data_IF_674883430038
#
_entry.id   IF_674883430038
#
_cell.length_a   1.000
_cell.length_b   1.000
_cell.length_c   1.000
_cell.angle_alpha   90.00
_cell.angle_beta   90.00
_cell.angle_gamma   90.00
#
_symmetry.space_group_name_H-M   'P 1'
#
loop_
_entity.id
_entity.type
_entity.pdbx_description
1 polymer ?
#
# COMPACT_ATOMS: atom_id res chain seq x y z
N UNK A 1 1.68 -10.31 -1.65
CA UNK A 1 0.73 -11.80 -2.02
C UNK A 1 0.62 -11.95 -2.95
N UNK A 2 1.08 -13.04 -3.49
CA UNK A 2 1.08 -13.79 -4.55
C UNK A 2 1.61 -15.36 -3.81
N UNK A 3 0.96 -15.99 -3.50
CA UNK A 3 1.05 -17.67 -3.50
C UNK A 3 -0.44 -18.69 -3.62
N UNK A 4 -0.59 -18.01 -4.77
CA UNK A 4 -1.54 -18.73 -5.82
C UNK A 4 -0.49 -20.12 -5.18
N UNK A 5 -1.40 -21.39 -4.87
CA UNK A 5 -1.11 -22.83 -4.62
C UNK A 5 -0.26 -23.47 -5.98
N UNK A 6 1.37 -23.45 -6.27
CA UNK A 6 1.99 -24.39 -7.45
C UNK A 6 1.26 -25.27 -8.56
N UNK A 7 0.32 -25.83 -7.61
CA UNK A 7 -0.99 -26.61 -8.30
C UNK A 7 -2.35 -25.79 -8.79
N UNK A 8 -2.39 -24.46 -7.84
CA UNK A 8 -3.40 -24.04 -8.44
C UNK A 8 -2.91 -22.45 -10.12
N UNK A 9 -2.09 -22.65 -10.10
CA UNK A 9 -1.26 -22.07 -11.10
C UNK A 9 -0.95 -23.29 -12.38
N UNK A 10 -0.65 -24.26 -12.07
CA UNK A 10 -0.25 -25.45 -13.00
C UNK A 10 -2.39 -25.62 -13.82
N UNK A 11 -3.31 -25.63 -13.06
CA UNK A 11 -4.29 -25.82 -13.80
C UNK A 11 -4.19 -25.17 -14.05
N UNK A 12 -3.99 -23.71 -14.05
CA UNK A 12 -4.68 -22.37 -14.52
C UNK A 12 -3.53 -22.74 -15.97
N UNK A 13 -2.85 -22.74 -15.95
CA UNK A 13 -2.03 -22.75 -17.19
C UNK A 13 -2.50 -23.93 -17.99
N UNK A 14 -2.70 -25.00 -17.61
CA UNK A 14 -3.30 -26.39 -18.19
C UNK A 14 -4.63 -25.80 -19.08
N UNK A 15 -5.54 -25.56 -18.35
CA UNK A 15 -6.96 -24.68 -18.59
C UNK A 15 -6.70 -23.85 -19.94
N UNK A 16 -5.84 -22.62 -19.82
CA UNK A 16 -5.44 -21.61 -20.73
C UNK A 16 -4.98 -22.14 -21.87
N UNK A 17 -3.93 -23.35 -22.02
CA UNK A 17 -3.72 -23.88 -22.87
C UNK A 17 -4.83 -25.11 -23.90
N UNK A 18 -5.29 -25.14 -22.91
CA UNK A 18 -6.48 -25.88 -23.66
C UNK A 18 -8.26 -25.39 -24.09
N UNK A 19 -8.06 -23.96 -23.46
CA UNK A 19 -8.80 -23.27 -23.94
C UNK A 19 -9.04 -21.78 -25.18
N UNK A 20 -6.99 -22.06 -25.37
CA UNK A 20 -6.72 -21.40 -26.80
C UNK A 20 -7.88 -21.12 -27.87
N UNK A 21 -8.67 -22.45 -28.56
CA UNK A 21 -9.22 -22.28 -29.34
C UNK A 21 -10.94 -21.27 -29.18
N UNK A 22 -11.01 -21.16 -28.27
CA UNK A 22 -12.20 -20.77 -27.59
C UNK A 22 -12.14 -19.16 -27.87
N UNK A 23 -11.12 -18.95 -27.27
CA UNK A 23 -10.90 -16.93 -27.11
C UNK A 23 -10.94 -16.63 -25.95
N UNK A 24 -10.81 -17.37 -24.81
CA UNK A 24 -10.69 -17.15 -23.28
C UNK A 24 -9.44 -17.60 -22.88
N UNK A 25 -9.45 -16.35 -21.92
CA UNK A 25 -8.30 -16.19 -21.00
C UNK A 25 -8.75 -16.69 -19.17
N UNK A 26 -8.14 -17.37 -18.65
CA UNK A 26 -8.70 -17.76 -16.91
C UNK A 26 -7.46 -16.72 -15.90
N UNK A 27 -8.02 -15.69 -15.68
CA UNK A 27 -6.76 -15.21 -14.58
C UNK A 27 -7.49 -15.49 -13.07
N UNK A 28 -6.49 -15.31 -12.53
CA UNK A 28 -7.16 -15.38 -10.91
C UNK A 28 -6.92 -13.55 -10.58
N UNK A 29 -7.98 -13.80 -10.68
CA UNK A 29 -8.87 -12.35 -9.94
C UNK A 29 -8.70 -12.65 -8.03
N UNK A 30 -7.98 -11.31 -7.09
CA UNK A 30 -7.95 -11.46 -5.86
C UNK A 30 -9.05 -11.26 -5.43
N UNK A 31 -9.79 -12.26 -4.81
CA UNK A 31 -11.39 -12.11 -3.95
C UNK A 31 -11.67 -10.85 -3.38
N UNK A 32 -12.51 -9.87 -4.19
CA UNK A 32 -13.10 -8.49 -3.66
C UNK A 32 -12.58 -8.15 -2.07
N UNK A 33 -13.53 -9.50 -1.49
CA UNK A 33 -13.25 -9.16 0.26
C UNK A 33 -11.89 -9.49 0.60
N UNK A 34 -11.20 -9.53 -0.19
CA UNK A 34 -9.40 -9.80 0.34
C UNK A 34 -8.93 -8.34 -0.16
N UNK A 35 -9.40 -7.81 -1.25
CA UNK A 35 -8.80 -6.29 -1.28
C UNK A 35 -9.30 -4.96 -0.26
N UNK A 36 -10.80 -5.65 -0.30
CA UNK A 36 -11.29 -4.51 0.67
C UNK A 36 -11.54 -4.65 2.18
N UNK A 37 -10.82 -5.92 2.53
CA UNK A 37 -9.87 -6.22 3.94
C UNK A 37 -8.46 -5.33 3.98
N UNK A 38 -7.61 -5.50 2.66
CA UNK A 38 -6.79 -5.14 2.90
C UNK A 38 -6.72 -2.97 2.83
N UNK A 39 -7.97 -2.65 2.31
CA UNK A 39 -8.27 -0.98 1.94
C UNK A 39 -8.99 -0.75 3.73
N UNK A 40 -9.03 -1.50 4.27
CA UNK A 40 -9.54 -1.26 5.58
C UNK A 40 -8.25 -1.03 6.45
N UNK A 41 -7.16 -1.73 6.27
CA UNK A 41 -6.27 -1.95 7.14
C UNK A 41 -5.49 -0.59 7.00
N UNK A 42 -4.59 -0.64 8.94
CA UNK A 42 -4.02 0.62 8.97
C UNK A 42 -2.60 1.03 7.93
N UNK A 43 -2.06 2.42 7.92
CA UNK A 43 -1.02 1.89 6.64
C UNK A 43 0.06 2.63 8.37
N UNK A 44 1.14 1.97 7.97
CA UNK A 44 2.03 1.92 9.16
C UNK A 44 3.20 2.86 8.44
N UNK A 45 3.42 3.05 7.32
CA UNK A 45 4.16 4.24 6.75
C UNK A 45 3.50 5.72 7.11
N UNK A 46 2.02 5.92 6.87
CA UNK A 46 1.15 7.38 7.32
C UNK A 46 1.57 7.66 8.47
N UNK A 47 1.91 6.46 10.07
CA UNK A 47 2.00 6.81 11.39
C UNK A 47 3.27 7.58 11.51
N UNK A 48 4.50 6.88 11.17
CA UNK A 48 5.68 7.45 10.78
C UNK A 48 6.40 8.31 10.06
N UNK A 49 5.37 8.53 8.72
CA UNK A 49 6.04 9.31 7.87
C UNK A 49 4.96 10.38 6.73
N UNK A 50 3.99 10.68 7.69
CA UNK A 50 2.58 11.02 7.01
C UNK A 50 2.87 12.21 5.68
N UNK A 51 3.67 13.42 5.63
CA UNK A 51 3.93 13.91 4.99
C UNK A 51 4.92 13.29 3.31
N UNK A 52 5.96 12.11 3.64
CA UNK A 52 6.13 11.26 2.46
C UNK A 52 5.18 10.41 2.18
N UNK A 53 4.47 9.83 3.19
CA UNK A 53 3.49 8.46 2.63
C UNK A 53 2.65 9.34 1.99
N UNK A 54 2.02 10.67 2.17
CA UNK A 54 1.02 11.15 1.57
C UNK A 54 1.36 11.83 -0.02
N UNK A 55 2.27 11.91 0.17
CA UNK A 55 3.19 12.33 -1.34
C UNK A 55 3.05 10.97 -1.82
N UNK A 56 3.51 9.97 -1.44
CA UNK A 56 4.14 8.62 -2.08
C UNK A 56 2.51 7.76 -2.28
N UNK A 57 1.52 7.81 -1.84
CA UNK A 57 0.32 7.57 -2.16
C UNK A 57 -0.56 8.33 -3.05
N UNK A 58 0.18 9.60 -3.61
CA UNK A 58 -0.48 10.24 -4.69
C UNK A 58 -1.96 11.22 -3.74
N UNK A 59 -1.96 11.62 -2.51
CA UNK A 59 -2.42 11.85 -1.86
C UNK A 59 -2.28 13.37 -2.03
N UNK A 60 -1.71 14.26 -3.02
CA UNK A 60 -1.09 15.64 -2.51
C UNK A 60 -2.14 16.65 -2.01
N UNK A 61 -3.74 17.05 -2.36
CA UNK A 61 -4.00 17.43 -1.35
C UNK A 61 -3.91 17.42 0.09
N UNK A 62 -4.25 16.05 0.64
CA UNK A 62 -4.05 15.85 2.11
C UNK A 62 -2.38 16.29 2.26
N UNK A 63 -1.43 16.37 1.73
CA UNK A 63 -0.10 16.25 1.71
C UNK A 63 0.47 17.91 2.11
N UNK A 64 -0.36 18.65 1.45
CA UNK A 64 -0.30 19.79 1.38
C UNK A 64 -1.23 20.52 2.85
N UNK A 65 -2.01 19.95 2.93
CA UNK A 65 -2.70 20.08 4.68
C UNK A 65 -1.89 19.85 5.50
N UNK A 66 -1.38 18.59 5.52
CA UNK A 66 -0.09 17.74 6.10
C UNK A 66 1.07 19.12 6.87
N UNK A 67 1.27 19.86 5.97
CA UNK A 67 2.19 20.89 6.39
C UNK A 67 2.11 21.92 7.22
N UNK A 68 0.26 22.33 7.80
CA UNK A 68 0.37 22.95 8.72
C UNK A 68 -0.14 22.28 9.67
N UNK A 69 1.21 22.73 11.01
CA UNK A 69 1.09 21.77 11.91
C UNK A 69 -0.55 21.11 12.87
N UNK A 70 -1.44 22.25 12.76
CA UNK A 70 -2.61 22.10 13.76
C UNK A 70 -3.27 20.76 12.26
N UNK A 71 -3.34 20.86 11.34
CA UNK A 71 -4.05 19.75 10.06
C UNK A 71 -3.02 18.84 10.15
N UNK A 72 -1.76 18.60 10.22
CA UNK A 72 -0.98 17.39 10.26
C UNK A 72 -1.36 16.17 10.98
N UNK A 73 -1.65 16.92 12.23
CA UNK A 73 -2.32 15.52 13.20
C UNK A 73 -3.52 14.78 13.06
N UNK A 74 -4.51 15.98 12.36
CA UNK A 74 -5.34 15.42 11.81
C UNK A 74 -5.54 14.42 10.44
N UNK A 75 -4.54 14.98 9.62
CA UNK A 75 -4.16 14.38 8.29
C UNK A 75 -3.29 13.12 8.78
N UNK A 76 -2.94 12.99 9.55
CA UNK A 76 -2.45 11.38 9.82
C UNK A 76 -3.29 10.51 10.83
N UNK A 77 -4.12 10.77 11.22
CA UNK A 77 -5.22 10.20 12.17
C UNK A 77 -6.03 9.59 10.21
N UNK A 78 -6.36 10.48 10.03
CA UNK A 78 -6.94 10.18 8.16
C UNK A 78 -6.38 9.13 7.32
N UNK A 79 -4.82 9.21 7.28
CA UNK A 79 -4.36 8.93 6.17
C UNK A 79 -3.69 7.50 6.73
N UNK A 80 -3.66 7.40 8.12
CA UNK A 80 -3.50 5.62 9.23
C UNK A 80 -5.07 4.85 8.69
N UNK A 81 -6.31 5.41 9.01
CA UNK A 81 -6.88 4.54 8.65
C UNK A 81 -7.78 4.58 7.57
N UNK A 82 -7.83 5.75 7.01
CA UNK A 82 -8.46 5.72 5.54
C UNK A 82 -7.83 5.98 4.74
N UNK A 83 -6.66 6.10 4.83
CA UNK A 83 -5.15 6.61 3.16
C UNK A 83 -5.05 5.75 2.48
N UNK A 84 -4.99 4.35 2.70
CA UNK A 84 -5.59 3.40 1.99
C UNK A 84 -6.32 3.68 0.72
N UNK A 85 -7.40 3.46 1.56
CA UNK A 85 -8.90 3.60 0.62
C UNK A 85 -9.02 4.67 -0.09
N UNK A 86 -8.74 6.08 0.47
CA UNK A 86 -8.35 7.48 0.06
C UNK A 86 -7.56 7.13 -1.66
N UNK A 87 -6.43 6.89 -1.19
CA UNK A 87 -5.15 6.65 -2.08
C UNK A 87 -5.94 5.74 -3.56
N UNK A 88 -6.82 4.84 -2.80
CA UNK A 88 -7.65 3.71 -4.07
C UNK A 88 -8.19 4.62 -4.97
N UNK A 89 -9.40 5.46 -4.65
CA UNK A 89 -10.13 6.25 -5.14
C UNK A 89 -9.18 7.19 -5.55
N UNK A 90 -8.40 8.20 -5.20
CA UNK A 90 -8.19 9.34 -5.85
C UNK A 90 -6.48 9.07 -6.90
N UNK A 91 -6.06 7.91 -6.60
CA UNK A 91 -4.97 8.34 -6.51
C UNK A 91 -4.54 7.65 -8.24
N UNK A 92 -5.47 6.99 -8.97
CA UNK A 92 -5.20 6.66 -10.54
C UNK A 92 -3.88 5.62 -10.85
N UNK A 93 -4.54 4.58 -10.02
CA UNK A 93 -3.50 3.69 -10.43
C UNK A 93 -4.02 2.54 -11.12
N UNK A 94 -2.89 2.60 -12.09
CA UNK A 94 -3.72 1.16 -13.36
C UNK A 94 -3.62 0.26 -12.98
N UNK A 95 -2.87 -0.60 -11.49
CA UNK A 95 -2.91 -1.90 -11.44
C UNK A 95 -3.26 -1.76 -9.88
N UNK A 96 -3.75 -3.02 -9.45
CA UNK A 96 -4.18 -3.22 -8.17
C UNK A 96 -2.26 -3.80 -7.71
N UNK A 97 -1.69 -4.46 -8.63
CA UNK A 97 -0.90 -4.40 -8.15
C UNK A 97 0.06 -3.61 -7.90
N UNK A 98 -0.19 -2.77 -8.72
CA UNK A 98 1.34 -1.48 -8.72
C UNK A 98 0.82 -0.62 -7.42
N UNK A 99 -0.30 -0.48 -7.04
CA UNK A 99 -1.14 0.04 -6.15
C UNK A 99 -0.51 -0.78 -4.70
N UNK A 100 -0.58 -1.72 -4.48
CA UNK A 100 0.03 -3.13 -3.38
C UNK A 100 1.60 -2.62 -2.90
N UNK A 101 2.13 -2.80 -4.41
CA UNK A 101 3.68 -2.43 -4.82
C UNK A 101 4.30 -1.03 -3.84
N UNK A 102 3.33 0.15 -4.56
CA UNK A 102 3.79 1.41 -3.96
C UNK A 102 3.71 1.58 -2.53
N UNK A 103 2.24 0.84 -1.47
CA UNK A 103 1.87 0.70 -0.53
C UNK A 103 2.72 0.44 0.49
N UNK A 104 3.36 -0.97 -0.12
CA UNK A 104 4.56 -1.31 0.75
C UNK A 104 5.83 -1.07 0.48
N UNK A 105 6.36 -0.30 -0.30
CA UNK A 105 7.14 0.33 -0.28
C UNK A 105 7.48 1.34 0.30
N UNK A 106 6.37 2.12 0.35
CA UNK A 106 5.79 3.66 1.60
C UNK A 106 6.22 2.93 3.23
N UNK A 107 5.09 1.46 3.61
CA UNK A 107 5.77 1.23 4.78
C UNK A 107 7.04 0.23 5.49
N UNK A 108 7.78 0.22 4.18
CA UNK A 108 9.05 -0.06 4.31
C UNK A 108 10.21 0.92 4.70
N UNK A 109 9.92 2.31 3.83
CA UNK A 109 10.52 3.22 3.79
C UNK A 109 9.80 4.04 5.33
N UNK A 110 8.68 4.05 5.73
CA UNK A 110 8.41 4.27 6.80
C UNK A 110 9.11 3.38 8.00
N UNK A 111 9.05 2.57 8.00
CA UNK A 111 10.18 1.30 8.91
C UNK A 111 10.86 1.94 9.28
N UNK A 112 12.73 1.62 8.12
CA UNK A 112 13.86 2.80 8.01
C UNK A 112 13.46 3.82 9.18
N UNK A 113 12.53 4.48 8.52
CA UNK A 113 12.87 5.94 9.27
C UNK A 113 12.35 6.21 10.45
N UNK A 114 11.56 4.86 11.16
CA UNK A 114 11.84 4.65 12.91
C UNK A 114 12.70 4.32 12.98
N UNK A 115 13.58 3.32 12.49
CA UNK A 115 15.06 2.72 12.93
C UNK A 115 15.90 4.25 13.01
N UNK A 116 15.84 4.84 12.15
CA UNK A 116 16.78 5.85 11.97
C UNK A 116 16.88 6.74 13.23
N UNK A 117 15.50 7.56 13.43
CA UNK A 117 14.89 8.16 14.11
C UNK A 117 15.31 7.63 15.78
N UNK A 118 15.09 6.32 16.09
CA UNK A 118 15.26 5.40 17.08
C UNK A 118 17.06 5.41 17.63
N UNK A 119 17.48 5.26 16.41
CA UNK A 119 19.32 4.91 16.78
C UNK A 119 20.02 6.42 16.50
N UNK A 120 19.33 7.47 16.19
CA UNK A 120 19.57 8.95 16.65
C UNK A 120 19.63 9.43 17.66
N UNK A 121 18.43 9.01 18.58
CA UNK A 121 18.18 9.07 19.82
C UNK A 121 18.54 8.68 20.95
N UNK A 122 19.04 7.36 20.34
CA UNK A 122 20.16 6.34 21.28
C UNK A 122 21.42 7.04 21.34
N UNK A 123 22.43 7.51 19.94
CA UNK A 123 23.12 7.86 19.79
C UNK A 123 23.56 9.40 20.41
N UNK A 124 22.52 10.10 20.40
CA UNK A 124 22.43 11.57 21.21
C UNK A 124 22.92 11.52 22.83
N UNK A 125 21.60 10.29 23.19
CA UNK A 125 21.69 10.15 24.61
C UNK A 125 22.65 9.75 25.32
N UNK A 126 23.67 8.62 24.52
CA UNK A 126 25.18 8.02 24.72
C UNK A 126 26.02 8.97 24.99
N UNK A 127 26.01 10.13 23.98
CA UNK A 127 26.91 10.95 23.81
C UNK A 127 26.58 12.05 24.93
#
# INVERSE_FOLDING_TARGET
MNRACLFCKKQIEDWNEHCIGCGFHVELVPDEKIKARYLRGPSLGALFFTQGWAYGARLYVWFLLSLVPVFGIIVLFICLFFGRRLSWKQGGWNSWEEFIHRMRMMDILGGIWILLLGGLYVYFRLR
#
